data_IF_565283834961
#
_entry.id   IF_565283834961
#
_cell.length_a   1.000
_cell.length_b   1.000
_cell.length_c   1.000
_cell.angle_alpha   90.00
_cell.angle_beta   90.00
_cell.angle_gamma   90.00
#
_symmetry.space_group_name_H-M   'P 1'
#
loop_
_entity.id
_entity.type
_entity.pdbx_description
1 polymer ?
#
# COMPACT_ATOMS: atom_id res chain seq x y z
N UNK A 1 6.02 -24.69 1.21
CA UNK A 1 7.22 -24.02 0.54
C UNK A 1 6.80 -22.71 0.50
N UNK A 2 7.66 -21.39 0.19
CA UNK A 2 8.11 -20.78 -0.23
C UNK A 2 8.12 -19.93 -1.48
N UNK A 3 7.37 -19.59 -1.98
CA UNK A 3 6.98 -18.99 -3.55
C UNK A 3 8.22 -17.65 -3.54
N UNK A 4 8.87 -17.22 -4.33
CA UNK A 4 9.50 -16.02 -4.57
C UNK A 4 8.78 -15.56 -5.82
N UNK A 5 8.56 -14.27 -4.88
CA UNK A 5 7.88 -13.36 -5.71
C UNK A 5 8.60 -12.46 -6.93
N UNK A 6 9.62 -11.83 -6.11
CA UNK A 6 10.68 -10.99 -7.00
C UNK A 6 12.15 -10.85 -6.29
N UNK A 7 12.94 -10.07 -6.37
CA UNK A 7 14.62 -9.54 -5.71
C UNK A 7 14.34 -8.57 -6.04
N UNK A 8 15.04 -7.95 -4.90
CA UNK A 8 15.25 -6.92 -4.60
C UNK A 8 16.86 -6.51 -4.16
N UNK A 9 17.56 -5.78 -4.84
CA UNK A 9 18.99 -5.96 -4.82
C UNK A 9 19.63 -7.19 -4.39
N UNK A 10 19.29 -8.07 -5.35
CA UNK A 10 19.69 -9.93 -4.72
C UNK A 10 18.85 -10.19 -3.73
N UNK A 11 18.20 -9.76 -3.04
CA UNK A 11 17.35 -10.02 -1.88
C UNK A 11 16.33 -11.47 -2.55
N UNK A 12 16.29 -12.37 -2.06
CA UNK A 12 14.96 -12.84 -2.66
C UNK A 12 13.36 -12.69 -1.59
N UNK A 13 12.88 -12.43 -2.09
CA UNK A 13 11.35 -11.65 -1.63
C UNK A 13 9.94 -12.87 -1.71
N UNK A 14 9.92 -13.49 -0.57
CA UNK A 14 8.78 -13.82 0.02
C UNK A 14 7.21 -13.85 -0.81
N UNK A 15 6.70 -14.55 -1.31
CA UNK A 15 5.61 -14.18 -1.72
C UNK A 15 4.65 -14.38 -0.06
N UNK A 16 3.78 -13.29 -0.09
CA UNK A 16 2.61 -13.43 1.23
C UNK A 16 1.37 -13.52 0.97
N UNK A 17 1.13 -13.61 0.14
CA UNK A 17 -0.80 -13.38 -0.38
C UNK A 17 -1.59 -13.94 0.80
N UNK A 18 -2.67 -12.84 1.36
CA UNK A 18 -3.53 -13.07 2.31
C UNK A 18 -4.91 -13.23 1.80
N UNK A 19 -5.78 -14.85 1.96
CA UNK A 19 -6.55 -15.06 1.33
C UNK A 19 -8.13 -14.46 2.42
N UNK A 20 -9.65 -14.66 1.21
CA UNK A 20 -10.59 -14.67 1.87
C UNK A 20 -10.56 -13.14 2.69
N UNK A 21 -10.01 -11.55 2.32
CA UNK A 21 -10.26 -10.51 3.20
C UNK A 21 -11.53 -10.38 2.67
N UNK A 22 -12.17 -9.47 3.63
CA UNK A 22 -13.54 -9.03 3.82
C UNK A 22 -13.42 -7.63 2.87
N UNK A 23 -14.72 -7.35 2.25
CA UNK A 23 -15.49 -7.53 0.98
C UNK A 23 -16.60 -6.45 0.98
N UNK A 24 -16.28 -5.20 1.13
CA UNK A 24 -18.11 -4.62 1.16
C UNK A 24 -18.16 -3.74 -0.61
N UNK A 25 -19.09 -4.23 -0.88
CA UNK A 25 -19.36 -3.88 -2.53
C UNK A 25 -20.00 -2.81 -2.32
N UNK A 26 -20.94 -2.47 -1.62
CA UNK A 26 -21.17 -0.64 -1.31
C UNK A 26 -20.41 0.40 -1.25
N UNK A 27 -19.52 -0.13 -1.19
CA UNK A 27 -17.83 1.21 -1.19
C UNK A 27 -17.72 1.18 -2.95
N UNK A 28 -17.95 0.39 -3.95
CA UNK A 28 -17.94 0.61 -5.28
C UNK A 28 -18.34 1.55 -6.12
N UNK A 29 -19.08 2.75 -5.29
CA UNK A 29 -19.70 3.32 -6.08
C UNK A 29 -19.15 4.68 -5.82
N UNK A 30 -17.90 4.69 -4.59
CA UNK A 30 -17.03 5.85 -4.13
C UNK A 30 -15.88 5.34 -5.08
N UNK A 31 -15.46 4.60 -5.59
CA UNK A 31 -13.98 4.33 -6.17
C UNK A 31 -14.59 5.50 -7.20
N UNK A 32 -14.97 5.56 -8.68
CA UNK A 32 -14.88 6.69 -9.45
C UNK A 32 -14.52 8.21 -8.79
N UNK A 33 -15.02 8.41 -7.60
CA UNK A 33 -14.97 9.59 -7.46
C UNK A 33 -13.57 9.93 -6.47
N UNK A 34 -13.31 8.59 -5.79
CA UNK A 34 -11.83 8.69 -5.45
C UNK A 34 -10.47 9.01 -6.51
N UNK A 35 -10.91 7.75 -7.72
CA UNK A 35 -10.03 8.24 -8.79
C UNK A 35 -9.66 9.61 -9.25
N UNK A 36 -10.57 10.40 -9.32
CA UNK A 36 -10.99 11.78 -10.07
C UNK A 36 -10.20 12.68 -8.96
N UNK A 37 -10.56 12.86 -7.50
CA UNK A 37 -9.81 13.76 -6.65
C UNK A 37 -8.55 14.06 -6.95
N UNK A 38 -7.76 12.90 -7.46
CA UNK A 38 -6.60 12.86 -7.92
C UNK A 38 -5.30 14.09 -6.96
N UNK A 39 -5.25 13.60 -5.95
CA UNK A 39 -4.55 14.02 -5.08
C UNK A 39 -2.77 13.97 -5.53
N UNK A 40 -2.43 14.99 -6.09
CA UNK A 40 -0.55 15.18 -6.63
C UNK A 40 0.25 13.61 -6.12
N UNK A 41 0.27 13.71 -4.48
CA UNK A 41 1.23 12.51 -4.12
C UNK A 41 0.53 11.28 -4.51
N UNK A 42 -0.68 10.81 -4.91
CA UNK A 42 -1.06 9.76 -4.72
C UNK A 42 -0.50 9.15 -6.69
N UNK A 43 -0.39 10.43 -7.30
CA UNK A 43 -0.45 10.06 -8.80
C UNK A 43 1.62 10.12 -8.60
N UNK A 44 2.41 10.94 -8.14
CA UNK A 44 3.81 10.95 -7.75
C UNK A 44 3.62 9.06 -7.71
N UNK A 45 2.96 8.47 -6.82
CA UNK A 45 3.61 7.21 -6.08
C UNK A 45 3.04 6.63 -7.42
N UNK A 46 1.97 6.72 -7.88
CA UNK A 46 1.19 5.74 -8.74
C UNK A 46 2.42 5.39 -10.06
N UNK A 47 2.93 6.82 -10.98
CA UNK A 47 3.54 6.66 -11.76
C UNK A 47 5.33 6.11 -11.22
N UNK A 48 5.67 5.85 -10.30
CA UNK A 48 6.94 5.16 -9.34
C UNK A 48 6.21 3.22 -9.58
N UNK A 49 5.18 3.22 -9.96
CA UNK A 49 4.84 1.54 -9.08
C UNK A 49 4.16 0.63 -10.03
N UNK A 50 3.18 1.63 -11.18
CA UNK A 50 2.55 1.05 -12.44
C UNK A 50 3.14 0.23 -12.89
N UNK A 51 2.62 -0.57 -13.74
CA UNK A 51 2.62 -1.53 -14.70
C UNK A 51 4.18 -2.50 -14.28
N UNK A 52 4.31 -2.60 -13.44
CA UNK A 52 5.46 -3.35 -12.46
C UNK A 52 6.75 -2.95 -12.92
N UNK A 53 6.79 -1.59 -12.90
CA UNK A 53 7.83 -0.58 -13.02
C UNK A 53 8.83 -0.89 -11.68
N UNK A 54 8.39 -1.37 -10.21
CA UNK A 54 9.21 -1.01 -9.60
C UNK A 54 8.87 -2.95 -9.31
N UNK A 55 10.68 -3.46 -9.25
CA UNK A 55 11.39 -4.51 -8.68
C UNK A 55 10.17 -5.89 -9.58
N UNK A 56 9.12 -5.35 -10.71
CA UNK A 56 8.42 -6.53 -11.35
C UNK A 56 6.97 -7.18 -9.96
N UNK A 57 7.06 -5.86 -9.36
CA UNK A 57 5.34 -5.98 -8.37
C UNK A 57 4.42 -5.51 -8.88
N UNK A 58 2.87 -6.42 -8.97
CA UNK A 58 2.05 -5.36 -9.06
C UNK A 58 1.53 -4.84 -8.14
N UNK A 59 0.84 -3.39 -8.16
CA UNK A 59 0.28 -2.62 -7.65
C UNK A 59 -0.98 -2.31 -7.70
N UNK A 60 -2.07 -2.65 -7.44
CA UNK A 60 -3.05 -1.71 -7.35
C UNK A 60 -3.45 -1.06 -6.68
N UNK A 61 -4.45 0.11 -7.24
CA UNK A 61 -4.96 1.61 -6.58
C UNK A 61 -6.23 1.02 -6.05
N UNK A 62 -6.51 1.73 -5.11
CA UNK A 62 -7.94 2.05 -4.69
C UNK A 62 -8.70 0.81 -4.57
N UNK A 63 -8.00 -0.55 -3.66
CA UNK A 63 -8.56 -1.51 -3.07
C UNK A 63 -9.58 -1.44 -2.49
N UNK A 64 -10.85 -2.11 -2.27
CA UNK A 64 -11.58 -2.01 -1.01
C UNK A 64 -11.34 -2.78 -0.07
N UNK A 65 -11.07 -3.09 1.16
CA UNK A 65 -10.81 -4.39 2.20
C UNK A 65 -12.20 -4.04 3.28
N UNK A 66 -12.82 -5.16 3.24
CA UNK A 66 -13.76 -4.75 4.35
C UNK A 66 -14.72 -3.24 3.85
N UNK A 67 -14.27 -2.69 4.84
CA UNK A 67 -15.47 -1.52 4.77
C UNK A 67 -14.19 -0.12 4.46
N UNK A 68 -12.99 -0.51 4.12
CA UNK A 68 -12.07 0.87 3.70
C UNK A 68 -11.27 0.84 2.52
N UNK A 69 -11.52 1.79 1.66
CA UNK A 69 -10.56 1.85 0.55
C UNK A 69 -9.30 2.14 0.82
N UNK A 70 -8.29 0.93 0.89
CA UNK A 70 -7.01 1.13 0.45
C UNK A 70 -6.69 2.31 -0.22
N UNK A 71 -5.19 3.02 -0.34
CA UNK A 71 -4.90 3.80 -1.35
C UNK A 71 -4.03 2.83 -2.39
N UNK A 72 -3.28 2.01 -1.80
CA UNK A 72 -2.39 0.76 -2.84
C UNK A 72 -2.33 -0.56 -2.46
N UNK A 73 -1.92 -1.30 -2.74
CA UNK A 73 -2.14 -2.76 -2.69
C UNK A 73 -1.71 -3.49 -3.12
N UNK A 74 -0.83 -4.08 -2.60
CA UNK A 74 0.14 -5.51 -3.35
C UNK A 74 -0.15 -6.52 -2.71
N UNK A 75 -0.71 -7.30 -3.75
CA UNK A 75 -2.00 -8.35 -3.37
C UNK A 75 -0.57 -9.60 -2.86
N UNK A 76 0.40 -9.98 -3.76
CA UNK A 76 1.15 -10.87 -3.49
C UNK A 76 1.90 -11.13 -2.28
N UNK A 77 1.47 -9.84 -1.44
CA UNK A 77 2.58 -9.57 -0.13
C UNK A 77 1.74 -9.34 0.66
N UNK A 78 0.26 -9.41 0.18
CA UNK A 78 -0.75 -8.95 1.60
C UNK A 78 -0.32 -7.28 2.83
N UNK A 79 0.34 -6.40 1.43
CA UNK A 79 0.87 -5.04 1.61
C UNK A 79 0.24 -3.89 1.58
N UNK A 80 -0.46 -3.40 2.32
CA UNK A 80 -1.35 -1.68 1.55
C UNK A 80 -0.28 -0.64 1.68
N UNK A 81 0.16 0.47 1.35
CA UNK A 81 0.43 1.26 1.17
C UNK A 81 -0.73 2.50 1.62
N UNK A 82 -0.60 3.66 2.72
CA UNK A 82 -1.19 4.66 2.65
C UNK A 82 -0.35 6.18 2.50
N UNK A 83 -1.05 6.96 1.76
CA UNK A 83 -0.64 8.05 2.06
C UNK A 83 -0.96 9.07 2.57
N UNK A 84 -0.34 9.62 4.10
CA UNK A 84 -1.29 10.33 4.65
C UNK A 84 -1.38 11.85 4.54
N UNK A 85 -1.97 12.80 4.71
CA UNK A 85 -1.36 13.95 4.89
C UNK A 85 -1.53 14.66 6.11
N UNK A 86 -1.39 15.44 6.54
CA UNK A 86 -1.05 16.67 7.65
C UNK A 86 -1.97 15.96 8.72
N UNK A 87 -1.58 15.17 9.68
CA UNK A 87 -2.49 14.57 10.57
C UNK A 87 -3.20 15.47 11.63
N UNK A 88 -4.20 15.28 12.05
CA UNK A 88 -4.68 16.00 12.96
C UNK A 88 -5.40 15.09 14.05
N UNK A 89 -5.82 15.09 15.49
CA UNK A 89 -5.88 14.29 16.73
C UNK A 89 -6.88 13.41 16.26
N UNK A 90 -7.78 13.98 15.49
CA UNK A 90 -8.89 12.90 15.94
C UNK A 90 -9.22 11.85 14.68
N UNK A 91 -8.16 12.52 13.77
CA UNK A 91 -8.07 11.47 12.48
C UNK A 91 -7.07 10.18 13.05
N UNK A 92 -6.22 10.64 13.47
CA UNK A 92 -5.07 9.89 14.13
C UNK A 92 -5.77 8.97 15.12
N UNK A 93 -6.92 9.18 15.81
CA UNK A 93 -7.69 8.02 16.37
C UNK A 93 -8.67 7.21 15.26
N UNK A 94 -9.31 7.66 14.37
CA UNK A 94 -9.57 7.10 13.37
C UNK A 94 -8.54 6.01 12.31
N UNK A 95 -7.71 6.33 12.31
CA UNK A 95 -6.37 5.80 11.64
C UNK A 95 -6.32 4.81 12.33
N UNK A 96 -5.96 4.80 13.65
CA UNK A 96 -5.33 3.84 14.34
C UNK A 96 -6.55 3.14 14.33
N UNK A 97 -7.33 2.81 14.60
CA UNK A 97 -8.83 1.93 14.94
C UNK A 97 -8.61 1.38 13.52
N UNK A 98 -8.64 2.08 12.08
CA UNK A 98 -8.28 1.49 10.62
C UNK A 98 -7.27 0.55 10.49
N UNK A 99 -6.41 0.99 11.39
CA UNK A 99 -5.02 -0.21 10.92
C UNK A 99 -5.07 -1.21 11.32
N UNK A 100 -5.75 -1.31 12.82
CA UNK A 100 -5.59 -2.37 13.92
C UNK A 100 -6.63 -3.49 13.01
N UNK A 101 -7.41 -3.03 12.51
CA UNK A 101 -8.39 -3.69 11.73
C UNK A 101 -7.50 -3.98 10.52
N UNK A 102 -7.11 -3.40 9.59
CA UNK A 102 -6.13 -4.13 8.49
C UNK A 102 -5.59 -4.49 8.86
N UNK A 103 -4.83 -4.81 9.61
CA UNK A 103 -3.43 -5.98 10.42
C UNK A 103 -3.81 -6.96 11.07
N UNK A 104 -5.22 -6.46 11.63
CA UNK A 104 -6.05 -8.51 12.31
C UNK A 104 -6.29 -9.23 10.80
N UNK A 105 -6.14 -8.68 9.78
CA UNK A 105 -6.40 -9.41 8.72
C UNK A 105 -5.42 -10.22 8.14
N UNK A 106 -4.11 -10.10 8.65
CA UNK A 106 -2.84 -10.73 8.20
C UNK A 106 -2.41 -9.68 7.60
N UNK A 107 -2.32 -8.36 7.60
CA UNK A 107 -2.02 -7.29 6.10
C UNK A 107 -1.04 -6.77 7.00
N UNK A 108 0.32 -5.88 6.42
CA UNK A 108 1.03 -5.09 6.75
C UNK A 108 0.53 -3.46 5.93
N UNK A 109 1.00 -2.47 6.74
CA UNK A 109 0.98 -1.10 6.18
C UNK A 109 1.78 -0.29 6.30
N UNK A 110 2.10 -0.43 5.20
CA UNK A 110 3.22 0.87 4.83
C UNK A 110 2.41 2.32 4.64
N UNK A 111 3.09 3.47 5.52
CA UNK A 111 2.51 4.58 5.49
C UNK A 111 3.48 5.68 5.19
N UNK A 112 3.35 6.82 4.05
CA UNK A 112 4.00 7.47 3.51
C UNK A 112 3.11 9.13 3.71
N UNK A 113 4.19 9.85 4.30
CA UNK A 113 3.78 11.37 4.36
C UNK A 113 3.71 11.79 2.94
N UNK A 114 2.54 12.57 2.83
CA UNK A 114 2.19 13.41 1.45
C UNK A 114 3.46 14.26 1.17
N UNK A 115 3.74 14.98 2.19
CA UNK A 115 5.11 15.65 2.05
C UNK A 115 6.05 14.88 1.11
N UNK A 116 6.77 14.26 1.86
CA UNK A 116 7.38 13.18 1.36
C UNK A 116 7.45 12.85 -0.13
N UNK A 117 6.05 12.35 -0.31
CA UNK A 117 5.95 12.31 -1.83
C UNK A 117 6.11 12.96 -2.87
N UNK A 118 5.90 14.55 -2.42
CA UNK A 118 6.29 15.53 -3.02
C UNK A 118 7.53 15.99 -3.09
N UNK A 119 8.62 15.71 -2.14
CA UNK A 119 9.31 16.41 -2.52
C UNK A 119 11.18 15.46 -1.89
N UNK A 120 10.32 14.46 -1.59
CA UNK A 120 11.69 13.31 -1.02
C UNK A 120 11.19 11.85 -1.87
N UNK A 121 10.38 11.87 -3.16
CA UNK A 121 10.13 10.88 -4.04
C UNK A 121 11.20 9.69 -3.80
N UNK A 122 12.25 9.99 -4.57
CA UNK A 122 13.51 8.74 -4.33
C UNK A 122 13.55 8.31 -3.04
N UNK A 123 13.89 9.08 -1.98
CA UNK A 123 14.20 8.14 -0.69
C UNK A 123 12.64 7.58 -0.25
N UNK A 124 11.75 7.81 -0.29
CA UNK A 124 10.32 7.55 -0.37
C UNK A 124 10.34 5.48 -0.95
N UNK A 125 11.09 5.64 -2.18
CA UNK A 125 10.86 4.81 -3.26
C UNK A 125 11.86 3.78 -2.39
N UNK A 126 13.10 4.08 -1.87
CA UNK A 126 14.33 3.55 -1.16
C UNK A 126 13.66 2.99 0.20
N UNK A 127 12.96 3.70 0.70
CA UNK A 127 12.42 2.96 1.99
C UNK A 127 11.68 1.81 1.46
N UNK A 128 10.85 2.11 0.75
CA UNK A 128 9.56 1.10 0.56
C UNK A 128 10.63 0.03 0.12
N UNK A 129 11.52 -0.26 -0.44
CA UNK A 129 12.35 -1.29 -0.80
C UNK A 129 12.88 -1.79 0.35
N UNK A 130 13.45 -1.17 1.38
CA UNK A 130 14.24 -1.57 2.80
C UNK A 130 12.77 -2.02 3.48
N UNK A 131 12.00 -1.98 3.48
CA UNK A 131 10.51 -2.56 4.30
C UNK A 131 10.45 -3.35 3.57
N UNK A 132 10.03 -3.67 2.43
CA UNK A 132 9.84 -4.86 1.48
C UNK A 132 10.88 -6.19 1.57
N UNK A 133 12.42 -5.83 1.90
CA UNK A 133 13.61 -6.65 2.27
C UNK A 133 13.32 -6.92 3.63
N UNK A 134 13.17 -6.10 4.77
CA UNK A 134 13.25 -6.23 6.26
C UNK A 134 12.11 -7.59 6.49
N UNK A 135 10.63 -7.04 5.85
CA UNK A 135 9.97 -7.61 6.09
C UNK A 135 9.34 -9.35 5.33
N UNK A 136 9.95 -9.37 4.07
CA UNK A 136 9.20 -10.30 3.20
C UNK A 136 10.85 -11.45 2.75
N UNK A 137 11.57 -10.32 3.11
CA UNK A 137 13.21 -10.76 2.23
C UNK A 137 13.56 -12.39 3.25
N UNK A 138 13.90 -13.54 2.36
CA UNK A 138 14.75 -14.32 2.75
C UNK A 138 16.48 -14.64 2.80
#
# INVERSE_FOLDING_TARGET
>A
MNEIQTHIHGVSIRRNFVENLPYNPQLKKLLPGKRKARILSEVLFWQQVRARTFHNIDFDRQRIIGNYIVDFYVKTLGLIIEIDGSSHDEKEVYDGIRQTYLESLGLKVFRIIDFDVKHNLTLVMKELENYIISNYGI
#
